data_IF_238858651272
#
_entry.id   IF_238858651272
#
_cell.length_a   1.000
_cell.length_b   1.000
_cell.length_c   1.000
_cell.angle_alpha   90.00
_cell.angle_beta   90.00
_cell.angle_gamma   90.00
#
_symmetry.space_group_name_H-M   'P 1'
#
loop_
_entity.id
_entity.type
_entity.pdbx_description
1 polymer ?
#
# COMPACT_ATOMS: atom_id res chain seq x y z
N UNK A 1 14.49 -11.38 -14.76
CA UNK A 1 13.23 -11.77 -13.94
C UNK A 1 12.12 -10.52 -14.65
N UNK A 2 11.08 -11.60 -15.11
CA UNK A 2 9.89 -10.96 -16.16
C UNK A 2 9.26 -9.73 -15.14
N UNK A 3 9.09 -8.39 -15.51
CA UNK A 3 8.09 -7.51 -14.85
C UNK A 3 7.11 -7.88 -15.37
N UNK A 4 6.06 -7.92 -13.47
CA UNK A 4 4.25 -8.40 -14.04
C UNK A 4 3.28 -7.28 -13.27
N UNK A 5 2.70 -6.73 -13.83
CA UNK A 5 1.28 -5.96 -13.21
C UNK A 5 0.34 -6.53 -12.80
N UNK A 6 0.34 -6.25 -11.18
CA UNK A 6 -1.27 -7.19 -10.83
C UNK A 6 -2.20 -5.56 -10.74
N UNK A 7 -3.50 -6.21 -11.04
CA UNK A 7 -4.44 -5.07 -10.33
C UNK A 7 -5.24 -5.85 -9.87
N UNK A 8 -5.87 -5.60 -8.54
CA UNK A 8 -6.41 -5.88 -7.73
C UNK A 8 -7.72 -5.23 -6.86
N UNK A 9 -8.89 -5.62 -7.45
CA UNK A 9 -10.21 -4.60 -7.92
C UNK A 9 -10.89 -5.09 -5.81
N UNK A 10 -11.52 -4.11 -5.74
CA UNK A 10 -12.38 -4.34 -4.81
C UNK A 10 -13.22 -5.04 -5.02
N UNK A 11 -13.81 -6.16 -6.19
CA UNK A 11 -14.26 -7.25 -5.71
C UNK A 11 -13.31 -8.43 -5.43
N UNK A 12 -12.04 -8.21 -4.68
CA UNK A 12 -11.24 -9.25 -4.39
C UNK A 12 -11.06 -10.16 -5.45
N UNK A 13 -10.54 -9.73 -7.27
CA UNK A 13 -10.07 -10.27 -8.11
C UNK A 13 -9.15 -9.77 -8.96
N UNK A 14 -7.96 -10.69 -8.67
CA UNK A 14 -6.52 -9.84 -9.63
C UNK A 14 -6.52 -10.83 -11.12
N UNK A 15 -5.91 -9.23 -11.64
CA UNK A 15 -5.87 -9.46 -13.26
C UNK A 15 -3.89 -9.28 -12.84
N UNK A 16 -3.53 -9.74 -14.11
CA UNK A 16 -2.09 -9.97 -14.29
C UNK A 16 -1.90 -9.77 -15.68
N UNK A 17 -0.95 -8.47 -15.87
CA UNK A 17 -0.55 -8.42 -16.84
C UNK A 17 1.42 -8.29 -17.35
N UNK A 18 1.60 -8.52 -18.26
CA UNK A 18 3.13 -8.38 -18.38
C UNK A 18 3.24 -7.25 -19.81
N UNK A 19 4.31 -6.32 -19.23
CA UNK A 19 4.29 -5.00 -20.26
C UNK A 19 4.86 -5.31 -21.70
N UNK A 20 4.08 -5.10 -23.13
CA UNK A 20 4.39 -6.00 -24.55
C UNK A 20 5.82 -5.43 -24.55
N UNK A 21 6.67 -4.78 -24.28
CA UNK A 21 8.05 -4.32 -24.43
C UNK A 21 8.94 -3.59 -23.04
N UNK A 22 10.06 -2.80 -23.28
CA UNK A 22 10.79 -2.45 -22.23
C UNK A 22 10.28 -0.68 -22.62
N UNK A 23 10.25 0.02 -23.34
CA UNK A 23 9.49 1.31 -23.47
C UNK A 23 7.74 1.44 -22.83
N UNK A 24 6.94 0.67 -23.13
CA UNK A 24 6.08 0.44 -22.30
C UNK A 24 6.27 0.37 -20.67
N UNK A 25 7.28 -0.40 -20.34
CA UNK A 25 7.77 -0.58 -19.06
C UNK A 25 7.83 0.69 -18.46
N UNK A 26 8.88 1.37 -19.18
CA UNK A 26 9.35 2.36 -18.82
C UNK A 26 8.47 4.02 -18.81
N UNK A 27 7.72 3.64 -19.85
CA UNK A 27 6.37 4.92 -19.71
C UNK A 27 5.23 4.22 -18.05
N UNK A 28 5.26 2.95 -17.82
CA UNK A 28 4.04 2.55 -16.75
C UNK A 28 5.26 3.11 -15.57
N UNK A 29 6.51 2.88 -15.55
CA UNK A 29 7.55 3.51 -14.55
C UNK A 29 7.33 4.68 -14.21
N UNK A 30 7.39 5.40 -15.00
CA UNK A 30 7.63 6.99 -15.23
C UNK A 30 5.98 7.77 -14.57
N UNK A 31 5.00 6.77 -14.95
CA UNK A 31 3.24 7.35 -14.43
C UNK A 31 3.25 7.13 -12.90
N UNK A 32 4.16 6.17 -12.44
CA UNK A 32 3.87 6.22 -10.95
C UNK A 32 4.62 7.81 -9.96
N UNK A 33 5.55 8.42 -10.59
CA UNK A 33 5.81 9.85 -10.02
C UNK A 33 3.94 10.47 -9.76
N UNK A 34 3.25 9.95 -10.51
CA UNK A 34 1.89 11.33 -10.17
C UNK A 34 0.99 9.69 -9.90
N UNK A 35 1.06 8.92 -9.20
CA UNK A 35 0.64 7.52 -8.45
C UNK A 35 -0.57 8.44 -8.03
N UNK A 36 -0.18 9.46 -7.10
CA UNK A 36 -1.72 9.74 -6.23
C UNK A 36 -2.95 10.42 -7.05
N UNK A 37 -2.25 10.13 -8.49
CA UNK A 37 -3.79 10.68 -9.80
C UNK A 37 -4.47 9.30 -9.80
N UNK A 38 -3.96 8.05 -9.43
CA UNK A 38 -4.38 6.50 -10.63
C UNK A 38 -5.77 6.23 -9.73
N UNK A 39 -5.74 6.39 -8.35
CA UNK A 39 -7.20 6.10 -7.55
C UNK A 39 -8.56 7.17 -7.53
N UNK A 40 -7.91 8.58 -8.64
CA UNK A 40 -8.69 9.58 -9.02
C UNK A 40 -9.19 9.58 -10.32
N UNK A 41 -10.45 9.99 -10.72
CA UNK A 41 -10.61 10.43 -11.84
C UNK A 41 -10.68 9.36 -12.32
N UNK A 42 -9.46 9.14 -13.82
CA UNK A 42 -10.07 8.49 -14.91
C UNK A 42 -9.68 7.03 -14.68
N UNK A 43 -10.36 6.10 -15.57
CA UNK A 43 -10.37 4.75 -15.77
C UNK A 43 -9.01 4.26 -15.98
N UNK A 44 -8.53 3.28 -15.23
CA UNK A 44 -7.26 2.93 -15.83
C UNK A 44 -7.55 1.84 -17.11
N UNK A 45 -6.49 2.07 -18.31
CA UNK A 45 -7.11 0.99 -18.84
C UNK A 45 -5.69 0.16 -19.45
N UNK A 46 -5.68 -0.99 -19.66
CA UNK A 46 -4.33 -1.76 -19.70
C UNK A 46 -5.45 -2.48 -21.76
N UNK A 47 -4.27 -2.44 -22.75
CA UNK A 47 -4.70 -3.02 -23.87
C UNK A 47 -3.51 -4.20 -24.11
N UNK A 48 -3.78 -5.23 -23.59
CA UNK A 48 -3.05 -6.16 -24.62
C UNK A 48 -3.60 -6.81 -25.30
N UNK A 49 -2.54 -7.57 -26.24
CA UNK A 49 -2.91 -7.46 -27.99
C UNK A 49 -4.39 -8.14 -28.11
N UNK A 50 -4.83 -9.28 -27.53
CA UNK A 50 -6.07 -9.92 -27.75
C UNK A 50 -7.18 -9.12 -26.78
N UNK A 51 -6.65 -8.21 -26.02
CA UNK A 51 -8.02 -7.57 -25.27
C UNK A 51 -7.61 -6.03 -24.85
N UNK A 52 -8.86 -5.19 -24.47
CA UNK A 52 -8.82 -4.49 -23.96
C UNK A 52 -9.17 -4.45 -22.24
N UNK A 53 -8.81 -4.30 -21.18
CA UNK A 53 -9.85 -3.97 -19.86
C UNK A 53 -9.45 -2.83 -19.28
N UNK A 54 -10.58 -2.22 -19.05
CA UNK A 54 -10.91 -0.72 -18.56
C UNK A 54 -11.67 -0.90 -17.10
N UNK A 55 -10.57 -0.56 -16.02
CA UNK A 55 -10.72 -0.47 -14.58
C UNK A 55 -11.10 0.33 -14.16
N UNK A 56 -12.36 1.05 -13.44
CA UNK A 56 -12.95 2.01 -12.79
C UNK A 56 -12.05 2.21 -11.40
N UNK A 57 -11.13 4.03 -11.67
CA UNK A 57 -10.53 3.95 -10.58
C UNK A 57 -11.24 3.29 -8.95
N UNK A 58 -12.24 3.96 -8.83
CA UNK A 58 -12.89 3.54 -7.67
C UNK A 58 -12.52 2.04 -7.45
N UNK A 59 -13.36 1.16 -8.34
CA UNK A 59 -13.28 -0.20 -8.32
C UNK A 59 -11.56 -0.76 -8.08
N UNK A 60 -10.43 0.25 -7.77
CA UNK A 60 -8.82 -0.53 -7.47
C UNK A 60 -8.81 -0.48 -6.27
N UNK A 61 -8.49 -1.36 -5.92
CA UNK A 61 -8.53 -1.79 -4.47
C UNK A 61 -6.51 -1.09 -4.54
N UNK A 62 -5.63 -2.00 -5.07
CA UNK A 62 -4.05 -2.16 -5.53
C UNK A 62 -4.02 -2.36 -6.90
N UNK A 63 -2.56 -1.66 -7.16
CA UNK A 63 -1.74 -2.13 -8.15
C UNK A 63 -0.58 -2.29 -7.51
N UNK A 64 -0.33 -3.63 -8.05
CA UNK A 64 1.32 -3.57 -7.70
C UNK A 64 2.06 -4.34 -9.03
N UNK A 65 3.35 -3.90 -9.00
CA UNK A 65 4.45 -4.16 -9.87
C UNK A 65 6.12 -4.92 -9.05
N UNK A 66 5.83 -5.92 -10.03
CA UNK A 66 6.69 -6.98 -9.55
C UNK A 66 7.77 -6.98 -10.82
N UNK A 67 9.06 -6.57 -9.97
CA UNK A 67 10.16 -6.32 -10.93
C UNK A 67 11.21 -6.50 -9.85
N UNK A 68 12.21 -6.58 -10.08
CA UNK A 68 14.06 -7.06 -9.90
C UNK A 68 14.79 -5.83 -10.08
N UNK A 69 13.63 -4.22 -10.64
CA UNK A 69 14.35 -3.10 -10.97
C UNK A 69 13.87 -2.63 -9.21
N UNK A 70 14.84 -1.47 -8.89
CA UNK A 70 14.48 -0.97 -7.95
C UNK A 70 13.60 0.47 -8.62
N UNK A 71 12.14 0.91 -7.89
CA UNK A 71 11.18 1.41 -8.39
C UNK A 71 11.15 2.74 -7.25
N UNK A 72 11.67 2.76 -5.83
CA UNK A 72 11.93 3.89 -5.14
C UNK A 72 11.43 5.34 -5.58
N UNK A 73 12.92 5.03 -6.58
CA UNK A 73 12.99 6.92 -7.37
C UNK A 73 11.75 7.18 -8.05
N UNK A 74 11.12 6.38 -8.47
CA UNK A 74 9.79 6.56 -9.31
C UNK A 74 8.45 7.19 -8.64
N UNK A 75 8.71 6.80 -6.91
CA UNK A 75 7.51 6.94 -6.06
C UNK A 75 7.48 8.37 -5.55
N UNK A 76 6.70 8.91 -5.27
CA UNK A 76 6.55 10.31 -4.36
C UNK A 76 6.90 9.95 -3.02
N UNK A 77 7.89 10.69 -2.29
CA UNK A 77 8.67 9.87 -0.94
C UNK A 77 7.70 10.09 -0.22
N UNK A 78 7.36 9.19 0.76
CA UNK A 78 6.82 8.82 2.13
C UNK A 78 7.70 9.36 3.18
N UNK A 79 7.75 10.62 3.10
CA UNK A 79 8.62 10.87 4.67
C UNK A 79 8.32 10.23 6.06
N UNK A 80 9.25 9.67 6.21
CA UNK A 80 9.21 8.57 7.78
C UNK A 80 8.64 7.76 7.90
N UNK A 81 8.13 7.22 6.87
CA UNK A 81 7.41 5.73 6.94
C UNK A 81 7.70 4.61 5.87
N UNK A 82 7.85 3.43 6.24
CA UNK A 82 8.47 2.27 5.31
C UNK A 82 7.15 0.97 5.45
N UNK A 83 6.48 1.05 4.44
CA UNK A 83 5.67 -0.24 4.58
C UNK A 83 6.31 -1.55 3.31
N UNK A 84 6.01 -3.17 3.70
CA UNK A 84 6.84 -3.65 3.19
C UNK A 84 5.93 -4.84 3.25
N UNK A 85 4.97 -5.62 2.17
CA UNK A 85 4.85 -6.40 2.51
C UNK A 85 4.91 -7.88 2.91
N UNK A 86 4.01 -8.46 4.12
CA UNK A 86 4.48 -9.55 4.51
C UNK A 86 4.61 -10.83 3.57
N UNK A 87 5.23 -12.14 3.55
CA UNK A 87 5.69 -13.40 3.17
C UNK A 87 4.62 -13.93 4.18
N UNK A 88 3.75 -14.97 3.17
CA UNK A 88 2.94 -16.06 4.24
C UNK A 88 3.65 -16.48 5.15
N UNK A 89 4.43 -16.92 5.04
CA UNK A 89 5.98 -17.19 6.76
C UNK A 89 5.91 -16.37 7.64
N UNK A 90 5.98 -14.89 7.31
CA UNK A 90 6.28 -13.71 8.26
C UNK A 90 5.14 -13.70 8.42
N UNK A 91 4.07 -13.85 8.46
CA UNK A 91 2.69 -13.39 8.93
C UNK A 91 2.54 -14.61 9.75
N UNK A 92 2.73 -15.55 9.78
CA UNK A 92 2.38 -16.46 10.60
C UNK A 92 3.77 -16.54 11.74
N UNK A 93 4.79 -15.91 11.55
CA UNK A 93 5.42 -15.72 13.10
C UNK A 93 4.53 -14.62 13.85
N UNK A 94 5.06 -14.78 14.99
CA UNK A 94 4.29 -13.69 15.89
C UNK A 94 5.15 -12.66 15.75
N UNK A 95 4.29 -11.28 15.95
CA UNK A 95 5.51 -10.12 15.62
C UNK A 95 5.67 -9.83 16.73
N UNK A 96 7.23 -9.42 16.65
CA UNK A 96 7.97 -8.48 17.28
C UNK A 96 8.27 -7.41 17.22
N UNK A 97 7.71 -6.58 17.79
CA UNK A 97 7.93 -4.72 17.11
C UNK A 97 7.28 -3.90 18.40
N UNK A 98 7.61 -2.53 18.50
CA UNK A 98 6.69 -1.49 19.11
C UNK A 98 8.00 -0.30 19.02
N UNK A 99 7.92 0.62 19.86
CA UNK A 99 8.89 1.50 20.30
C UNK A 99 10.36 1.43 20.63
N UNK A 100 11.03 1.97 19.95
CA UNK A 100 12.72 1.98 20.05
C UNK A 100 13.33 2.96 20.22
N UNK A 101 14.08 4.06 21.00
CA UNK A 101 13.67 5.37 21.16
C UNK A 101 13.00 6.10 20.08
N UNK A 102 13.48 6.39 19.31
CA UNK A 102 12.70 7.26 17.94
C UNK A 102 12.15 6.51 16.92
N UNK A 103 12.81 4.72 16.99
CA UNK A 103 12.27 4.66 15.87
C UNK A 103 11.00 3.58 16.59
N UNK A 104 9.96 3.37 15.11
CA UNK A 104 9.27 2.07 15.09
C UNK A 104 9.34 1.06 14.60
N UNK A 105 8.49 0.14 15.18
CA UNK A 105 8.21 -1.16 14.01
C UNK A 105 6.78 -1.78 14.34
N UNK A 106 5.64 -1.57 13.55
CA UNK A 106 4.76 -2.07 13.44
C UNK A 106 4.14 -3.24 12.31
N UNK A 107 3.35 -4.34 12.65
CA UNK A 107 2.64 -4.85 11.81
C UNK A 107 1.46 -4.02 11.28
N UNK A 108 0.86 -3.90 10.15
CA UNK A 108 -0.59 -3.02 9.94
C UNK A 108 -1.05 -4.14 8.88
N UNK A 109 -2.36 -4.26 9.64
CA UNK A 109 -3.38 -4.72 8.41
C UNK A 109 -4.24 -4.23 7.92
N UNK A 110 -4.25 -3.83 5.97
CA UNK A 110 -5.27 -3.07 5.29
C UNK A 110 -6.29 -3.80 5.34
N UNK A 111 -7.52 -3.81 5.66
CA UNK A 111 -8.23 -4.29 4.64
C UNK A 111 -9.28 -3.58 4.00
N UNK A 112 -9.79 -3.91 3.02
CA UNK A 112 -10.06 -3.03 1.78
C UNK A 112 -12.04 -3.80 0.87
N UNK A 113 -12.74 -3.05 0.47
CA UNK A 113 -13.95 -3.52 0.20
C UNK A 113 -13.49 -4.79 -0.67
N UNK A 114 -14.46 -5.77 -0.75
CA UNK A 114 -14.42 -6.95 -1.56
C UNK A 114 -13.83 -8.15 -0.50
N UNK A 115 -13.45 -7.68 0.83
CA UNK A 115 -11.95 -8.64 1.24
C UNK A 115 -10.77 -8.91 1.19
N UNK A 116 -9.62 -8.29 0.04
CA UNK A 116 -8.74 -7.98 -0.07
C UNK A 116 -7.91 -7.67 0.99
N UNK A 117 -6.71 -8.39 1.99
CA UNK A 117 -6.25 -7.97 2.84
C UNK A 117 -5.02 -8.12 2.80
N UNK A 118 -4.38 -6.54 2.92
CA UNK A 118 -3.24 -6.43 2.91
C UNK A 118 -2.10 -6.79 4.06
N UNK A 119 -1.53 -7.84 4.66
CA UNK A 119 -0.54 -6.75 5.76
C UNK A 119 1.25 -6.93 5.83
N UNK A 120 1.40 -6.06 6.17
CA UNK A 120 2.50 -5.55 6.11
C UNK A 120 3.51 -5.03 7.35
N UNK A 121 4.48 -5.10 6.87
CA UNK A 121 5.94 -4.40 8.44
C UNK A 121 5.57 -2.57 7.81
N UNK A 122 5.22 -1.92 8.86
CA UNK A 122 5.77 -0.62 8.64
C UNK A 122 7.16 -0.33 9.93
N UNK A 123 7.85 0.60 9.48
CA UNK A 123 9.04 0.92 9.80
C UNK A 123 9.27 2.48 9.74
N UNK A 124 9.23 2.95 10.50
CA UNK A 124 9.99 4.76 10.41
C UNK A 124 10.45 5.39 11.69
N UNK A 125 10.54 6.54 11.57
CA UNK A 125 10.78 7.26 12.86
C UNK A 125 9.58 8.17 13.23
N UNK A 126 8.98 7.46 14.96
CA UNK A 126 8.34 8.19 15.59
C UNK A 126 8.31 9.84 15.41
N UNK A 127 7.68 10.52 15.19
CA UNK A 127 7.82 12.10 15.16
C UNK A 127 7.62 12.75 16.18
N UNK A 128 8.39 13.61 16.18
CA UNK A 128 8.41 14.28 17.73
C UNK A 128 7.19 14.85 18.30
N UNK A 129 6.19 15.67 17.35
CA UNK A 129 5.04 16.54 17.96
C UNK A 129 4.28 15.24 17.92
N UNK A 130 2.89 15.19 19.14
CA UNK A 130 1.81 14.15 19.36
C UNK A 130 0.93 14.57 18.37
N UNK A 131 0.79 16.17 17.97
CA UNK A 131 -0.35 15.97 16.76
C UNK A 131 -0.30 15.47 15.32
N UNK A 132 1.22 15.90 14.93
CA UNK A 132 1.42 14.99 13.77
C UNK A 132 1.39 13.60 13.73
N UNK A 133 1.62 12.57 14.74
CA UNK A 133 1.44 11.56 14.66
C UNK A 133 -0.20 11.23 15.26
N UNK A 134 -0.97 11.91 15.58
CA UNK A 134 -2.34 11.92 15.59
C UNK A 134 -3.00 12.27 14.06
N UNK A 135 -2.73 12.85 13.48
CA UNK A 135 -2.92 13.28 12.13
C UNK A 135 -2.54 12.71 10.85
N UNK A 136 -1.37 12.21 11.47
CA UNK A 136 -0.85 10.35 10.42
C UNK A 136 -1.77 9.62 10.40
N UNK A 137 -2.45 9.18 12.28
CA UNK A 137 -3.19 8.34 11.93
C UNK A 137 -4.54 8.30 11.62
N UNK A 138 -5.09 9.69 11.96
CA UNK A 138 -6.76 9.87 11.40
C UNK A 138 -6.85 10.29 9.67
N UNK A 139 -5.39 10.76 8.90
CA UNK A 139 -5.64 11.17 7.98
C UNK A 139 -5.75 9.88 6.75
N UNK A 140 -5.42 8.88 7.52
CA UNK A 140 -4.52 8.07 6.75
C UNK A 140 -5.81 7.86 5.17
N UNK A 141 -6.97 7.43 5.65
CA UNK A 141 -8.11 7.39 4.51
C UNK A 141 -7.96 8.70 3.42
N UNK A 142 -7.99 9.59 4.30
CA UNK A 142 -7.58 10.72 2.91
C UNK A 142 -6.41 10.87 1.97
N UNK A 143 -5.78 9.71 2.13
CA UNK A 143 -4.13 10.28 1.37
C UNK A 143 -4.52 9.74 -0.23
N UNK A 144 -4.25 10.02 -1.15
CA UNK A 144 -4.54 9.61 -2.29
C UNK A 144 -3.69 8.88 -2.69
N UNK A 145 -2.73 8.19 -2.17
CA UNK A 145 -2.42 6.39 -2.39
C UNK A 145 -1.16 6.43 -0.93
N UNK A 146 -1.25 5.14 -0.99
CA UNK A 146 0.27 4.92 -0.11
C UNK A 146 0.85 3.84 -1.26
N UNK A 147 2.27 4.13 -1.02
CA UNK A 147 3.12 3.18 -1.19
C UNK A 147 3.71 1.77 -0.68
N UNK A 148 4.15 1.05 -0.87
CA UNK A 148 5.03 0.12 -0.47
C UNK A 148 5.71 -0.95 -1.21
N UNK A 149 7.01 -1.55 -0.25
CA UNK A 149 7.45 -2.37 -0.99
C UNK A 149 7.11 -3.73 -1.24
N UNK A 150 6.90 -4.55 -2.31
CA UNK A 150 6.84 -6.03 -2.52
C UNK A 150 7.65 -6.96 -1.54
N UNK A 151 7.04 -7.80 -1.20
CA UNK A 151 8.33 -9.07 -0.36
C UNK A 151 9.55 -9.63 -1.52
N UNK A 152 8.89 -10.18 -2.77
CA UNK A 152 10.03 -10.58 -3.81
C UNK A 152 10.42 -9.60 -4.58
N UNK A 153 10.47 -8.36 -4.49
CA UNK A 153 11.00 -7.03 -4.88
C UNK A 153 10.01 -6.44 -5.89
N UNK A 154 10.44 -5.08 -6.26
CA UNK A 154 9.27 -3.95 -6.85
C UNK A 154 7.99 -3.29 -5.83
N UNK A 155 6.99 -2.97 -6.72
CA UNK A 155 6.21 -2.24 -5.49
C UNK A 155 5.36 -1.85 -5.75
N UNK A 156 3.94 -1.70 -5.21
CA UNK A 156 2.81 -1.72 -4.31
C UNK A 156 2.09 -0.61 -4.29
N UNK A 157 0.81 0.02 -4.99
CA UNK A 157 -0.07 1.13 -4.61
C UNK A 157 -0.90 0.27 -3.81
N UNK A 158 -1.97 0.89 -3.05
CA UNK A 158 -2.81 0.62 -2.18
C UNK A 158 -3.68 2.12 -2.48
N UNK A 159 -4.74 1.66 -2.78
CA UNK A 159 -5.99 2.76 -2.37
C UNK A 159 -6.62 2.79 -1.06
N UNK A 160 -6.06 3.77 -0.65
CA UNK A 160 -6.66 4.55 0.76
C UNK A 160 -8.25 4.42 0.59
N UNK A 161 -8.97 5.20 -0.56
CA UNK A 161 -10.86 5.25 -0.63
C UNK A 161 -11.33 4.19 -0.51
N UNK A 162 -10.47 2.82 -1.10
CA UNK A 162 -11.10 1.35 -1.09
C UNK A 162 -11.16 0.53 0.40
N UNK A 163 -10.32 1.23 1.59
CA UNK A 163 -10.45 0.04 2.76
C UNK A 163 -11.66 0.69 3.47
N UNK A 164 -11.30 0.22 4.25
CA UNK A 164 -12.26 -0.33 4.86
C UNK A 164 -12.39 0.04 6.73
N UNK A 165 -10.93 -0.59 6.95
CA UNK A 165 -9.97 -0.25 8.77
C UNK A 165 -8.69 -0.66 8.32
N UNK A 166 -8.03 -0.64 8.87
CA UNK A 166 -6.89 -1.31 9.38
C UNK A 166 -6.55 -1.29 11.07
N UNK A 167 -5.56 -2.25 11.26
CA UNK A 167 -4.86 -2.76 12.49
C UNK A 167 -3.73 -2.25 12.81
N UNK A 168 -3.52 -1.84 13.52
CA UNK A 168 -1.56 -1.64 14.35
C UNK A 168 -1.57 -2.48 15.46
N UNK A 169 -0.62 -3.72 15.20
CA UNK A 169 0.01 -4.02 16.26
C UNK A 169 1.64 -4.00 16.22
N UNK A 170 2.19 -3.56 17.61
CA UNK A 170 1.48 -3.08 19.06
C UNK A 170 0.52 -2.21 18.60
N UNK A 171 -0.31 -2.07 19.66
CA UNK A 171 -1.45 -0.96 19.36
C UNK A 171 -0.51 0.21 19.66
N UNK A 172 -1.41 1.52 18.97
CA UNK A 172 -0.57 2.71 19.24
C UNK A 172 -1.34 3.53 20.77
N UNK A 173 -0.13 3.96 21.20
CA UNK A 173 0.32 4.39 22.73
C UNK A 173 -0.43 5.60 22.99
N UNK A 174 -0.23 6.63 21.85
CA UNK A 174 -0.78 7.68 21.87
C UNK A 174 -2.19 7.84 20.79
N UNK A 175 -3.51 7.65 21.22
CA UNK A 175 -4.81 8.03 20.69
C UNK A 175 -5.48 9.37 20.25
N UNK A 176 -6.51 9.81 19.98
CA UNK A 176 -7.33 10.93 19.95
C UNK A 176 -7.84 11.07 21.51
N UNK A 177 -8.45 12.08 21.94
CA UNK A 177 -8.56 11.98 23.41
C UNK A 177 -10.42 11.62 22.93
N UNK A 178 -11.01 11.91 21.94
CA UNK A 178 -12.34 11.45 21.54
C UNK A 178 -12.34 9.81 21.65
N UNK A 179 -11.50 9.22 21.09
CA UNK A 179 -10.96 7.57 20.90
C UNK A 179 -11.48 6.64 22.11
N UNK A 180 -12.20 5.84 21.65
CA UNK A 180 -12.75 4.65 22.63
C UNK A 180 -11.46 3.74 22.98
N UNK A 181 -11.36 3.50 24.28
CA UNK A 181 -10.36 2.41 24.59
C UNK A 181 -11.20 0.92 25.18
N UNK A 182 -10.99 0.14 24.79
CA UNK A 182 -11.30 -1.34 25.02
C UNK A 182 -10.47 -2.48 24.81
N UNK A 183 -10.86 -3.77 25.54
CA UNK A 183 -10.07 -4.81 25.23
C UNK A 183 -10.38 -5.50 24.05
N UNK A 184 -9.65 -6.34 23.60
CA UNK A 184 -10.11 -7.49 22.90
C UNK A 184 -10.00 -8.61 23.19
N UNK A 185 -11.44 -9.18 22.78
CA UNK A 185 -11.56 -10.71 22.93
C UNK A 185 -11.15 -11.79 22.09
#
# INVERSE_FOLDING_TARGET
MTTIITVITTANRARRFVPADESRLEAIVDSLRRSGQLFSGRPLIIGAGTQTEVFAAAAIACIEIETARDLDEYLPSQHNLSLTALTPAQRAEPFSGGLSGDHFRARIEFFFAGGHVLFMSAEGVRKPALAERLMNLTGLFERPALHYRLAQGGVGLMNPRAMTRFVITPGVPDLPSDAWVAEAL
#
